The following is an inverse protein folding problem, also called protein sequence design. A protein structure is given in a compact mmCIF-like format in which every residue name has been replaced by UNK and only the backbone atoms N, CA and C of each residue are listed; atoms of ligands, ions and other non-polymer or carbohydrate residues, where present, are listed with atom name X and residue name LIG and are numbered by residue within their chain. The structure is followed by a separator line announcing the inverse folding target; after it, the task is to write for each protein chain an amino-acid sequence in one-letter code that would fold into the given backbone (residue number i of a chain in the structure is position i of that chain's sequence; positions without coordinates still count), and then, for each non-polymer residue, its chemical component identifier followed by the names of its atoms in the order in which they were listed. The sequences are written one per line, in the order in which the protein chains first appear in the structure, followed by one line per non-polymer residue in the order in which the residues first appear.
data_IF_996220478906
#
_entry.id   IF_996220478906
#
_cell.length_a   1.000
_cell.length_b   1.000
_cell.length_c   1.000
_cell.angle_alpha   90.00
_cell.angle_beta   90.00
_cell.angle_gamma   90.00
#
_symmetry.space_group_name_H-M   'P 1'
#
loop_
_entity.id
_entity.type
_entity.pdbx_description
1 polymer ?
#
# COMPACT_ATOMS: atom_id res chain seq x y z
N UNK A 1 -36.04 -8.15 -12.81
CA UNK A 1 -34.88 -8.95 -12.56
C UNK A 1 -34.55 -8.90 -11.07
N UNK A 2 -34.53 -9.09 -10.07
CA UNK A 2 -33.63 -8.96 -9.12
C UNK A 2 -32.28 -8.78 -9.08
N UNK A 3 -31.69 -7.86 -9.10
CA UNK A 3 -30.08 -7.49 -9.10
C UNK A 3 -29.61 -8.24 -8.52
N UNK A 4 -28.67 -8.81 -8.98
CA UNK A 4 -27.45 -9.95 -8.02
C UNK A 4 -26.97 -8.53 -7.40
N UNK A 5 -27.03 -8.71 -6.07
CA UNK A 5 -25.92 -8.90 -5.07
C UNK A 5 -24.39 -9.41 -5.32
N UNK A 6 -23.89 -8.20 -5.82
CA UNK A 6 -22.35 -8.19 -5.76
C UNK A 6 -21.78 -8.17 -4.48
N UNK A 7 -22.17 -9.31 -3.33
CA UNK A 7 -21.03 -9.22 -2.45
C UNK A 7 -19.90 -8.31 -2.46
N UNK A 8 -19.31 -7.40 -2.42
CA UNK A 8 -18.06 -6.46 -2.07
C UNK A 8 -17.58 -6.03 -0.87
N UNK A 9 -16.39 -7.37 -0.68
CA UNK A 9 -15.54 -7.41 0.57
C UNK A 9 -14.68 -6.73 0.16
N UNK A 10 -14.25 -6.41 1.49
CA UNK A 10 -12.84 -5.60 1.74
C UNK A 10 -11.92 -6.26 1.80
N UNK A 11 -10.70 -6.62 0.96
CA UNK A 11 -9.47 -7.12 1.81
C UNK A 11 -8.55 -6.96 2.85
N UNK A 12 -8.67 -7.71 3.75
CA UNK A 12 -7.41 -7.27 5.26
C UNK A 12 -6.20 -6.93 5.42
N UNK A 13 -5.84 -7.62 3.53
CA UNK A 13 -4.44 -7.22 3.45
C UNK A 13 -4.22 -6.06 2.64
N UNK A 14 -4.72 -6.22 1.24
CA UNK A 14 -4.66 -4.51 0.52
C UNK A 14 -5.70 -3.45 0.36
N UNK A 15 -6.23 -3.84 1.57
CA UNK A 15 -7.51 -2.79 1.61
C UNK A 15 -8.53 -2.38 0.66
N UNK A 16 -8.36 -3.22 -0.54
CA UNK A 16 -8.87 -2.90 -1.66
C UNK A 16 -10.45 -3.90 -1.31
N UNK A 17 -11.54 -3.20 -2.20
CA UNK A 17 -12.76 -4.16 -2.23
C UNK A 17 -12.21 -4.74 -3.69
N UNK A 18 -13.18 -5.91 -3.23
CA UNK A 18 -13.03 -7.20 -4.14
C UNK A 18 -14.23 -7.63 -4.19
N UNK A 19 -14.68 -8.74 -4.91
CA UNK A 19 -15.74 -9.72 -5.39
C UNK A 19 -14.96 -11.59 -5.19
N UNK A 20 -15.76 -12.23 -5.02
CA UNK A 20 -15.24 -13.68 -5.07
C UNK A 20 -15.49 -13.99 -6.49
N UNK A 21 -15.54 -13.68 -7.21
CA UNK A 21 -15.61 -13.92 -8.75
C UNK A 21 -14.38 -13.69 -9.82
N UNK A 22 -13.69 -12.62 -9.15
CA UNK A 22 -12.56 -12.22 -9.17
C UNK A 22 -11.27 -12.54 -8.40
N UNK A 23 -11.50 -13.38 -7.41
CA UNK A 23 -10.56 -13.58 -6.29
C UNK A 23 -9.71 -15.19 -6.99
N UNK A 24 -9.07 -14.45 -7.83
CA UNK A 24 -7.81 -15.98 -8.20
C UNK A 24 -6.40 -15.84 -7.67
N UNK A 25 -5.85 -16.66 -7.46
CA UNK A 25 -4.47 -16.76 -6.78
C UNK A 25 -3.51 -15.64 -6.82
N UNK A 26 -3.45 -14.75 -7.79
CA UNK A 26 -2.70 -13.88 -7.71
C UNK A 26 -3.38 -12.30 -7.70
N UNK A 27 -5.08 -12.46 -7.28
CA UNK A 27 -5.22 -11.42 -7.44
C UNK A 27 -4.99 -10.03 -6.36
N UNK A 28 -4.75 -10.57 -5.12
CA UNK A 28 -4.35 -9.46 -3.87
C UNK A 28 -2.73 -9.36 -4.06
N UNK A 29 -2.36 -7.89 -4.08
CA UNK A 29 -0.82 -7.99 -4.31
C UNK A 29 -1.29 -6.40 -2.86
N UNK A 30 -0.31 -7.25 -1.97
CA UNK A 30 -0.24 -6.55 -0.56
C UNK A 30 1.26 -6.69 -0.24
N UNK A 31 1.41 -5.37 0.62
CA UNK A 31 2.85 -5.04 1.36
C UNK A 31 2.31 -5.46 2.95
N UNK A 32 2.99 -6.59 3.36
CA UNK A 32 3.23 -6.80 4.82
C UNK A 32 4.08 -6.14 5.53
N UNK A 33 4.79 -5.46 5.13
CA UNK A 33 5.68 -3.85 6.08
C UNK A 33 4.69 -3.00 6.00
N UNK A 34 5.84 -1.76 7.09
CA UNK A 34 5.72 -0.44 7.00
C UNK A 34 6.15 0.58 5.55
N UNK A 35 5.52 1.07 5.21
CA UNK A 35 6.11 2.52 4.32
C UNK A 35 7.40 2.96 5.45
N UNK A 36 8.53 3.33 5.50
CA UNK A 36 9.66 3.99 6.23
C UNK A 36 10.41 4.59 5.46
N UNK A 37 10.63 6.00 6.27
CA UNK A 37 11.99 7.19 5.77
C UNK A 37 13.59 5.78 6.02
N UNK A 38 13.68 4.91 4.46
CA UNK A 38 15.21 5.16 4.12
C UNK A 38 16.40 5.78 4.33
N UNK A 39 17.24 5.76 4.94
CA UNK A 39 18.76 6.65 4.58
C UNK A 39 19.39 6.58 3.39
N UNK A 40 18.78 5.60 2.48
CA UNK A 40 19.05 5.03 1.29
C UNK A 40 18.60 5.49 0.43
N UNK A 41 17.46 6.54 0.43
CA UNK A 41 16.58 7.06 -0.66
C UNK A 41 17.18 8.30 -1.12
N UNK A 42 17.68 8.85 -2.34
CA UNK A 42 18.25 10.05 -2.50
C UNK A 42 16.81 10.75 -2.53
N UNK A 43 16.00 10.40 -2.98
CA UNK A 43 14.80 11.53 -3.42
C UNK A 43 14.62 12.75 -2.20
N UNK A 44 15.05 12.75 -0.94
CA UNK A 44 15.07 13.69 -0.34
C UNK A 44 16.43 14.43 -0.07
N UNK A 45 17.94 13.90 -0.72
CA UNK A 45 18.64 14.36 -0.89
C UNK A 45 18.63 15.92 -0.84
N UNK A 46 17.94 17.15 -1.53
CA UNK A 46 17.57 18.20 -1.42
C UNK A 46 16.41 19.21 -0.33
N UNK A 47 15.68 18.09 0.33
CA UNK A 47 14.95 18.26 1.05
C UNK A 47 15.76 18.95 2.50
N UNK A 48 15.20 19.86 3.03
CA UNK A 48 15.43 20.89 4.59
C UNK A 48 14.33 20.83 5.22
N UNK A 49 14.00 20.36 5.92
CA UNK A 49 13.19 19.64 7.43
C UNK A 49 13.10 20.92 7.75
N UNK A 50 13.39 21.97 8.05
CA UNK A 50 13.82 23.29 9.15
C UNK A 50 12.99 23.97 8.06
N UNK A 51 12.54 24.07 6.88
CA UNK A 51 12.74 25.03 5.63
C UNK A 51 10.90 24.45 5.22
N UNK A 52 11.12 22.86 4.88
CA UNK A 52 10.17 22.01 3.96
C UNK A 52 9.25 21.37 4.62
N UNK A 53 9.64 21.35 6.39
CA UNK A 53 8.70 20.61 7.46
C UNK A 53 9.22 18.98 7.47
N UNK A 54 8.94 18.02 7.98
CA UNK A 54 9.72 17.00 8.47
C UNK A 54 9.05 15.94 7.82
N UNK A 55 9.51 15.10 6.88
CA UNK A 55 9.73 13.94 6.38
C UNK A 55 8.59 13.11 6.45
N UNK A 56 9.17 12.49 7.83
CA UNK A 56 8.67 11.46 8.44
C UNK A 56 7.35 11.12 9.02
N UNK A 57 6.42 12.12 8.41
CA UNK A 57 4.82 12.15 8.35
C UNK A 57 3.83 11.59 7.50
N UNK A 58 2.84 11.44 8.20
CA UNK A 58 1.72 10.69 7.00
C UNK A 58 1.47 11.28 6.31
N UNK A 59 1.25 12.51 5.83
CA UNK A 59 0.88 13.79 5.05
C UNK A 59 2.00 13.43 4.12
N UNK A 60 3.30 13.88 4.48
CA UNK A 60 4.73 13.31 3.53
C UNK A 60 4.43 12.05 2.65
N UNK A 61 3.94 10.72 3.87
CA UNK A 61 4.23 9.12 2.93
C UNK A 61 2.73 9.36 2.12
N UNK A 62 2.10 10.21 2.01
CA UNK A 62 0.38 10.24 1.38
C UNK A 62 0.99 11.02 0.15
N UNK A 63 1.28 11.98 -0.13
CA UNK A 63 2.02 12.96 -1.21
C UNK A 63 3.19 12.38 -1.54
N UNK A 64 4.33 11.83 -1.29
CA UNK A 64 5.40 11.60 -1.94
C UNK A 64 5.98 9.78 -1.89
N UNK A 65 4.63 8.86 -1.75
CA UNK A 65 5.32 7.72 -1.35
C UNK A 65 6.65 7.29 -2.10
N UNK A 66 7.03 7.46 -2.97
CA UNK A 66 8.51 7.39 -3.66
C UNK A 66 9.57 7.69 -2.80
N UNK A 67 9.19 8.69 -1.85
CA UNK A 67 10.47 8.96 -0.78
C UNK A 67 10.38 8.04 0.13
N UNK A 68 9.34 7.45 0.38
CA UNK A 68 10.15 5.78 1.55
C UNK A 68 9.83 4.85 0.55
N UNK A 69 10.65 3.82 1.65
CA UNK A 69 10.54 2.18 1.02
C UNK A 69 9.92 1.37 2.21
N UNK A 70 9.27 0.32 1.18
CA UNK A 70 8.02 -0.74 1.81
C UNK A 70 9.37 -1.67 2.81
N UNK A 71 9.31 -1.58 4.23
CA UNK A 71 10.28 -2.81 5.11
C UNK A 71 10.14 -4.03 4.81
N UNK A 72 8.86 -4.72 3.81
CA UNK A 72 9.20 -5.72 3.37
C UNK A 72 9.51 -6.55 2.21
N UNK A 73 10.10 -5.31 1.60
CA UNK A 73 10.77 -5.31 0.23
C UNK A 73 11.54 -4.42 -0.23
N UNK A 74 11.95 -3.54 0.07
CA UNK A 74 12.89 -2.23 0.44
C UNK A 74 12.74 -1.30 -0.81
N UNK A 75 11.35 -2.22 -1.87
CA UNK A 75 11.11 -1.03 -2.93
C UNK A 75 10.67 0.30 -2.57
N UNK A 76 9.79 1.29 -3.23
CA UNK A 76 9.18 2.77 -3.16
C UNK A 76 7.84 2.38 -3.07
N UNK A 77 7.44 3.38 -1.98
CA UNK A 77 5.91 3.46 -1.81
C UNK A 77 4.84 3.20 -2.99
N UNK A 78 5.15 3.71 -4.29
CA UNK A 78 4.63 3.46 -5.39
C UNK A 78 4.58 2.74 -5.64
N UNK A 79 5.36 1.66 -5.62
CA UNK A 79 5.66 0.04 -6.35
C UNK A 79 4.26 -0.94 -5.30
N UNK A 80 3.30 -1.31 -6.23
CA UNK A 80 2.63 -2.63 -5.79
C UNK A 80 3.06 -3.34 -5.26
N UNK A 81 2.27 -4.30 -4.16
CA UNK A 81 2.71 -4.87 -3.27
C UNK A 81 3.64 -5.99 -3.31
N UNK A 82 4.40 -6.67 -2.44
CA UNK A 82 5.55 -7.81 -3.04
C UNK A 82 5.21 -9.02 -2.75
N UNK A 83 4.17 -9.06 -2.16
CA UNK A 83 3.37 -10.29 -1.85
C UNK A 83 2.07 -10.52 -2.80
N UNK A 84 1.84 -12.25 -3.59
CA UNK A 84 0.64 -12.02 -3.92
C UNK A 84 -0.04 -13.26 -3.42
N UNK A 85 -1.50 -13.24 -3.70
CA UNK A 85 -2.16 -14.42 -2.86
C UNK A 85 -3.67 -14.27 -3.26
N UNK A 86 -4.51 -14.71 -3.17
CA UNK A 86 -5.86 -14.73 -3.04
C UNK A 86 -6.76 -13.54 -1.54
N UNK A 87 -7.38 -12.57 -2.01
CA UNK A 87 -7.92 -11.56 -0.84
C UNK A 87 -8.52 -12.31 -0.11
N UNK A 88 -8.28 -11.72 1.13
CA UNK A 88 -8.72 -12.19 2.30
C UNK A 88 -9.89 -11.49 3.02
N UNK A 89 -11.42 -11.84 3.82
CA UNK A 89 -12.00 -10.51 3.99
C UNK A 89 -11.48 -10.33 5.12
N UNK A 90 -12.15 -9.18 5.57
CA UNK A 90 -11.68 -8.35 6.85
C UNK A 90 -13.07 -8.97 7.23
N UNK A 91 -12.76 -10.14 8.59
CA UNK A 91 -13.77 -10.31 9.28
C UNK A 91 -14.29 -9.08 10.04
N UNK A 92 -15.71 -8.76 10.26
CA UNK A 92 -16.12 -7.59 10.86
C UNK A 92 -16.52 -7.91 12.44
#
# INVERSE_FOLDING_TARGET
MPGLLFEEKTCRRCKTNYNDESNHDTACNWHHGSLELFERNDYWDDHDEEIHGVIDTDDFRDEHPQGFNWTCCERTGEKGGCRRGRHVPREG
#
